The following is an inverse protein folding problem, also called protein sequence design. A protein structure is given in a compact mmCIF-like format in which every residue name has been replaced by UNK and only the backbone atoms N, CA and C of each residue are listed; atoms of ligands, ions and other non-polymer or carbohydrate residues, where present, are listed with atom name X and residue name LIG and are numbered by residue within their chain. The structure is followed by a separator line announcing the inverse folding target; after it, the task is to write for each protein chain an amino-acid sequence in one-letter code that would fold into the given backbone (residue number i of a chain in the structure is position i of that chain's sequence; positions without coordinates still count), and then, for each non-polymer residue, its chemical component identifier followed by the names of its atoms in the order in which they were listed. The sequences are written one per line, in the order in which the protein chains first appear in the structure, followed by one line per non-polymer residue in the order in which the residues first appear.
data_IF_571104986766
#
_entry.id   IF_571104986766
#
_cell.length_a   1.000
_cell.length_b   1.000
_cell.length_c   1.000
_cell.angle_alpha   90.00
_cell.angle_beta   90.00
_cell.angle_gamma   90.00
#
_symmetry.space_group_name_H-M   'P 1'
#
loop_
_entity.id
_entity.type
_entity.pdbx_description
1 polymer ?
#
# COMPACT_ATOMS: atom_id res chain seq x y z
N UNK A 1 -0.54 -1.38 -21.13
CA UNK A 1 -0.29 -1.93 -20.08
C UNK A 1 -1.32 -2.32 -19.51
N UNK A 2 -1.22 -3.56 -19.11
CA UNK A 2 -2.66 -3.90 -18.24
C UNK A 2 -1.98 -4.29 -17.17
N UNK A 3 -2.35 -3.75 -15.69
CA UNK A 3 -2.14 -4.17 -14.49
C UNK A 3 -2.34 -5.75 -14.07
N UNK A 4 -1.71 -6.77 -13.66
CA UNK A 4 -2.07 -7.95 -13.30
C UNK A 4 -3.09 -8.57 -12.22
N UNK A 5 -3.53 -7.77 -11.29
CA UNK A 5 -4.85 -7.67 -10.71
C UNK A 5 -4.50 -8.56 -9.66
N UNK A 6 -5.59 -8.77 -8.66
CA UNK A 6 -5.02 -9.61 -7.37
C UNK A 6 -4.47 -11.28 -7.35
N UNK A 7 -4.85 -11.98 -8.67
CA UNK A 7 -4.62 -13.07 -8.46
C UNK A 7 -2.95 -13.48 -9.40
N UNK A 8 -2.36 -12.28 -9.16
CA UNK A 8 -0.76 -12.39 -9.65
C UNK A 8 -0.21 -12.56 -8.45
N UNK A 9 1.08 -13.83 -8.91
CA UNK A 9 1.55 -14.04 -7.50
C UNK A 9 2.65 -13.24 -7.03
N UNK A 10 2.32 -12.46 -6.18
CA UNK A 10 3.32 -11.07 -5.90
C UNK A 10 4.14 -11.69 -4.79
N UNK A 11 3.34 -12.18 -3.80
CA UNK A 11 4.25 -13.00 -3.12
C UNK A 11 5.40 -13.84 -3.30
N UNK A 12 5.06 -14.39 -4.25
CA UNK A 12 5.77 -15.63 -4.81
C UNK A 12 7.24 -15.03 -5.63
N UNK A 13 6.98 -14.12 -6.03
CA UNK A 13 8.05 -12.85 -6.39
C UNK A 13 9.10 -12.29 -5.16
N UNK A 14 8.21 -12.58 -4.51
CA UNK A 14 9.10 -11.37 -2.92
C UNK A 14 9.91 -12.61 -2.35
N UNK A 15 8.86 -13.81 -2.58
CA UNK A 15 10.13 -14.77 -1.78
C UNK A 15 11.46 -15.15 -2.71
N UNK A 16 11.21 -14.85 -3.46
CA UNK A 16 12.06 -14.98 -4.35
C UNK A 16 13.50 -13.80 -4.69
N UNK A 17 12.99 -12.95 -4.05
CA UNK A 17 13.65 -11.55 -3.91
C UNK A 17 13.37 -10.53 -4.99
N UNK A 18 12.62 -10.58 -6.07
CA UNK A 18 12.53 -10.16 -7.19
C UNK A 18 11.45 -8.85 -6.62
N UNK A 19 10.66 -8.91 -5.50
CA UNK A 19 9.92 -7.04 -5.44
C UNK A 19 9.85 -7.24 -4.02
N UNK A 20 10.20 -5.95 -3.31
CA UNK A 20 9.90 -5.42 -1.85
C UNK A 20 8.82 -6.49 -1.49
N UNK A 21 9.03 -6.39 0.07
CA UNK A 21 7.85 -7.05 0.81
C UNK A 21 7.82 -7.01 2.07
N UNK A 22 6.86 -6.95 3.07
CA UNK A 22 7.21 -7.13 4.41
C UNK A 22 8.27 -7.73 5.08
N UNK A 23 8.69 -7.54 6.26
CA UNK A 23 9.48 -8.84 6.84
C UNK A 23 7.98 -9.52 7.95
N UNK A 24 7.98 -11.00 8.20
CA UNK A 24 7.17 -11.68 8.83
C UNK A 24 7.52 -10.54 10.51
N UNK A 25 6.13 -10.06 10.94
CA UNK A 25 5.97 -9.47 11.77
C UNK A 25 5.83 -8.22 11.78
N UNK A 26 6.35 -7.41 10.49
CA UNK A 26 6.62 -6.20 10.55
C UNK A 26 5.62 -5.53 10.72
N UNK A 27 4.52 -5.72 9.93
CA UNK A 27 2.77 -4.96 9.46
C UNK A 27 2.58 -5.18 11.01
N UNK A 28 2.25 -6.62 11.54
CA UNK A 28 1.75 -6.34 13.08
C UNK A 28 2.22 -5.41 13.79
N UNK A 29 3.51 -4.81 13.93
CA UNK A 29 4.53 -3.89 14.29
C UNK A 29 4.27 -2.51 14.23
N UNK A 30 3.88 -1.94 12.62
CA UNK A 30 3.43 -1.13 12.20
C UNK A 30 1.80 -0.66 12.73
N UNK A 31 0.93 -1.29 12.30
CA UNK A 31 -0.06 -1.43 13.16
C UNK A 31 -0.50 -1.16 14.95
N UNK A 32 0.41 -2.05 15.16
CA UNK A 32 0.64 -1.29 16.75
C UNK A 32 0.89 0.24 17.00
N UNK A 33 2.18 0.31 16.16
CA UNK A 33 2.66 1.69 15.76
C UNK A 33 1.54 2.67 15.62
N UNK A 34 0.54 2.46 15.20
CA UNK A 34 -0.22 3.38 14.30
C UNK A 34 -1.63 3.68 15.43
N UNK A 35 -1.70 2.85 16.44
CA UNK A 35 -2.48 2.96 17.48
C UNK A 35 -3.42 3.00 16.99
N UNK A 36 -4.53 2.59 16.25
CA UNK A 36 -5.50 2.84 15.93
C UNK A 36 -6.09 4.24 14.93
N UNK A 37 -5.06 4.91 15.15
CA UNK A 37 -4.78 6.38 14.49
C UNK A 37 -4.78 6.27 13.17
N UNK A 38 -6.46 6.49 12.16
CA UNK A 38 -5.49 6.68 10.96
C UNK A 38 -5.01 8.04 10.16
N UNK A 39 -4.17 7.74 9.72
CA UNK A 39 -3.26 8.96 9.01
C UNK A 39 -4.35 9.97 8.14
N UNK A 40 -3.92 10.85 7.69
CA UNK A 40 -5.10 11.35 6.49
C UNK A 40 -4.53 11.28 5.27
N UNK A 41 -5.29 11.89 4.23
CA UNK A 41 -5.62 11.71 2.89
C UNK A 41 -4.09 11.89 2.19
N UNK A 42 -3.54 13.23 2.84
CA UNK A 42 -2.09 13.62 2.56
C UNK A 42 -0.84 12.71 2.60
N UNK A 43 -1.14 12.15 3.96
CA UNK A 43 -0.45 11.47 4.43
C UNK A 43 -0.08 10.02 3.27
N UNK A 44 -1.00 9.39 3.17
CA UNK A 44 -1.69 8.40 1.75
C UNK A 44 -0.65 8.82 1.00
N UNK A 45 -1.39 9.67 0.25
CA UNK A 45 -0.34 10.21 -0.91
C UNK A 45 1.39 10.48 -1.06
N UNK A 46 1.50 11.12 -0.07
CA UNK A 46 3.31 11.05 0.56
C UNK A 46 3.67 9.58 0.44
N UNK A 47 3.34 8.90 1.13
CA UNK A 47 3.51 7.36 1.19
C UNK A 47 3.89 6.81 0.19
N UNK A 48 2.58 6.97 -0.85
CA UNK A 48 2.60 6.20 -2.05
C UNK A 48 3.49 6.71 -2.99
N UNK A 49 3.75 8.04 -3.39
CA UNK A 49 4.57 8.55 -3.63
C UNK A 49 6.31 8.10 -3.27
N UNK A 50 6.50 8.07 -2.13
CA UNK A 50 7.99 7.30 -1.70
C UNK A 50 7.84 5.98 -2.13
N UNK A 51 6.96 5.32 -2.55
CA UNK A 51 7.06 3.97 -2.99
C UNK A 51 6.73 3.95 -4.89
N UNK A 52 6.91 5.03 -5.16
CA UNK A 52 7.36 5.41 -6.57
C UNK A 52 6.01 5.37 -7.59
N UNK A 53 4.87 5.24 -6.51
CA UNK A 53 3.46 5.79 -7.75
C UNK A 53 3.49 7.68 -8.24
N UNK A 54 2.56 7.74 -8.99
CA UNK A 54 2.66 8.86 -9.61
C UNK A 54 0.74 9.16 -8.62
N UNK A 55 0.70 9.88 -7.77
CA UNK A 55 -0.28 10.85 -7.14
C UNK A 55 -0.25 12.13 -6.99
N UNK A 56 -1.63 12.38 -7.19
CA UNK A 56 -1.42 13.51 -6.78
C UNK A 56 -1.52 14.06 -5.33
N UNK A 57 -0.99 15.17 -5.11
CA UNK A 57 -0.69 15.34 -3.57
C UNK A 57 -1.66 16.76 -2.95
N UNK A 58 -3.14 16.25 -2.98
CA UNK A 58 -4.01 17.60 -2.74
C UNK A 58 -4.20 17.22 -1.24
N UNK A 59 -4.39 16.27 -0.79
CA UNK A 59 -4.92 15.71 0.43
C UNK A 59 -6.40 15.39 0.38
N UNK A 60 -6.74 15.61 -0.71
CA UNK A 60 -8.28 15.11 -0.94
C UNK A 60 -8.55 13.57 -1.89
N UNK A 61 -9.26 12.78 -1.23
CA UNK A 61 -9.36 11.71 -1.49
C UNK A 61 -10.17 11.47 -3.15
N UNK A 62 -9.38 11.88 -4.01
CA UNK A 62 -10.60 11.87 -5.38
C UNK A 62 -10.07 10.84 -6.37
N UNK A 63 -10.83 10.47 -7.41
CA UNK A 63 -11.03 9.14 -7.73
C UNK A 63 -9.36 8.58 -8.48
N UNK A 64 -8.41 9.72 -8.68
CA UNK A 64 -6.75 9.25 -8.98
C UNK A 64 -6.24 8.86 -7.90
N UNK A 65 -6.65 9.36 -6.90
CA UNK A 65 -5.82 8.86 -5.54
C UNK A 65 -6.69 7.26 -5.26
N UNK A 66 -7.73 7.01 -4.99
CA UNK A 66 -8.28 6.36 -4.85
C UNK A 66 -7.87 5.20 -5.54
N UNK A 67 -7.57 4.89 -6.71
CA UNK A 67 -7.56 4.03 -8.00
C UNK A 67 -5.80 4.04 -7.52
N UNK A 68 -4.98 4.50 -7.56
CA UNK A 68 -3.68 4.73 -6.83
C UNK A 68 -3.51 3.47 -5.27
N UNK A 69 -4.56 3.94 -4.53
CA UNK A 69 -4.48 3.56 -3.36
C UNK A 69 -4.71 2.03 -3.57
N UNK A 70 -6.35 1.49 -4.63
CA UNK A 70 -6.18 0.19 -4.71
C UNK A 70 -5.33 -0.63 -5.26
N UNK A 71 -4.20 -0.05 -6.55
CA UNK A 71 -3.40 -0.74 -7.25
C UNK A 71 -2.40 -1.12 -6.07
N UNK A 72 -1.94 -0.22 -5.17
CA UNK A 72 -1.50 -1.08 -4.17
C UNK A 72 -1.70 -2.21 -2.97
N UNK A 73 -3.39 -1.74 -2.97
CA UNK A 73 -3.92 -2.69 -2.06
C UNK A 73 -4.00 -3.79 -2.94
N UNK A 74 -4.07 -3.73 -4.29
CA UNK A 74 -4.45 -5.26 -5.35
C UNK A 74 -2.85 -6.08 -5.05
N UNK A 75 -1.99 -5.09 -5.07
CA UNK A 75 -0.68 -5.99 -4.74
C UNK A 75 -0.50 -6.34 -3.58
N UNK A 76 -0.34 -5.60 -2.29
CA UNK A 76 -0.34 -6.41 -1.27
C UNK A 76 -1.50 -6.61 -0.55
N UNK A 77 -2.23 -6.40 -0.43
CA UNK A 77 -3.66 -6.94 0.14
C UNK A 77 -4.66 -7.25 -0.78
N UNK A 78 -4.81 -8.50 -1.54
CA UNK A 78 -5.38 -8.68 -2.77
C UNK A 78 -6.96 -9.46 -2.10
N UNK A 79 -7.12 -9.51 -1.24
CA UNK A 79 -8.45 -10.13 -0.41
C UNK A 79 -9.47 -8.73 -0.68
N UNK A 80 -8.72 -7.69 -0.48
CA UNK A 80 -9.28 -6.26 -0.58
C UNK A 80 -8.77 -5.58 -0.76
N UNK A 81 -9.39 -4.45 -1.91
CA UNK A 81 -8.48 -3.54 -2.90
C UNK A 81 -9.66 -2.43 -3.23
N UNK A 82 -10.46 -2.00 -2.43
CA UNK A 82 -11.50 -1.21 -2.43
C UNK A 82 -10.88 0.28 -2.66
N UNK A 83 -9.77 1.09 -2.71
CA UNK A 83 -9.19 1.94 -2.89
C UNK A 83 -9.35 2.75 -1.58
N UNK A 84 -9.85 2.51 -0.78
CA UNK A 84 -9.90 2.88 1.07
C UNK A 84 -9.11 3.20 1.60
N UNK A 85 -8.38 4.05 2.10
CA UNK A 85 -7.56 4.33 3.60
C UNK A 85 -8.06 3.59 4.47
N UNK A 86 -7.20 2.56 4.63
CA UNK A 86 -7.64 2.08 6.17
C UNK A 86 -6.30 1.58 6.67
N UNK A 87 -6.25 1.22 7.98
CA UNK A 87 -5.56 0.72 8.85
C UNK A 87 -4.05 0.16 8.26
N UNK A 88 -4.66 -0.71 8.09
CA UNK A 88 -3.92 -2.29 7.26
C UNK A 88 -3.26 -1.38 5.73
N UNK A 89 -3.66 -0.68 4.82
CA UNK A 89 -3.13 0.16 4.12
C UNK A 89 -1.69 0.73 4.31
N UNK A 90 -2.13 1.72 5.67
CA UNK A 90 -1.46 2.54 6.11
C UNK A 90 -0.39 1.81 6.37
N UNK A 91 -0.56 0.62 7.10
CA UNK A 91 0.71 -0.31 8.59
C UNK A 91 1.78 -0.91 7.17
N UNK A 92 0.73 -1.41 5.83
CA UNK A 92 1.52 -1.84 4.54
C UNK A 92 2.56 -0.61 4.19
N UNK A 93 1.89 0.47 3.86
CA UNK A 93 2.89 1.32 3.33
C UNK A 93 4.14 1.59 4.13
N UNK A 94 3.91 1.56 5.73
CA UNK A 94 5.30 1.47 6.29
C UNK A 94 6.12 0.69 6.32
N UNK A 95 5.70 -0.96 6.00
CA UNK A 95 6.39 -2.35 6.15
C UNK A 95 6.87 -2.43 5.06
N UNK A 96 6.15 -2.29 3.67
CA UNK A 96 6.70 -2.62 2.44
C UNK A 96 8.07 -1.66 2.45
N UNK A 97 9.12 -2.29 2.05
CA UNK A 97 10.31 -0.93 1.90
C UNK A 97 10.33 -0.12 0.63
N UNK A 98 10.98 0.59 1.03
CA UNK A 98 10.92 1.54 -0.33
C UNK A 98 12.49 1.58 -0.56
N UNK A 99 12.98 1.00 -2.10
CA UNK A 99 13.79 1.06 -2.69
C UNK A 99 14.59 2.28 -2.53
#
# INVERSE_FOLDING_TARGET
KVDPGPLFPWKRLADAGLVPWPKPGELARRLAELNGQLPDVRWFQQQLARHGYLVPQTGELEKDTRDVIGAFQMKYRPARFDGEPDLETAALLLAVPTS
#
